data_IF_567108730487
#
_entry.id   IF_567108730487
#
_cell.length_a   1.000
_cell.length_b   1.000
_cell.length_c   1.000
_cell.angle_alpha   90.00
_cell.angle_beta   90.00
_cell.angle_gamma   90.00
#
_symmetry.space_group_name_H-M   'P 1'
#
loop_
_entity.id
_entity.type
_entity.pdbx_description
1 polymer ?
#
# COMPACT_ATOMS: atom_id res chain seq x y z
N UNK A 1 -0.59 32.80 -13.78
CA UNK A 1 -1.25 31.65 -12.91
C UNK A 1 -0.71 30.14 -13.92
N UNK A 2 0.26 29.69 -13.03
CA UNK A 2 1.25 28.43 -13.46
C UNK A 2 0.26 27.57 -12.95
N UNK A 3 -0.52 26.36 -14.21
CA UNK A 3 -0.72 25.36 -13.86
C UNK A 3 0.62 24.40 -13.76
N UNK A 4 0.61 23.91 -12.48
CA UNK A 4 1.50 22.61 -12.09
C UNK A 4 0.64 21.80 -12.91
N UNK A 5 1.30 21.51 -13.89
CA UNK A 5 0.93 20.10 -14.77
C UNK A 5 1.36 19.19 -13.43
N UNK A 6 0.86 18.60 -12.50
CA UNK A 6 0.84 17.19 -11.80
C UNK A 6 1.18 16.38 -13.03
N UNK A 7 1.86 15.56 -13.12
CA UNK A 7 1.98 14.08 -13.62
C UNK A 7 1.00 13.36 -13.00
N UNK A 8 -0.71 13.11 -13.83
CA UNK A 8 -1.73 12.68 -13.35
C UNK A 8 -0.87 11.05 -13.48
N UNK A 9 -0.99 10.04 -12.55
CA UNK A 9 -0.75 8.66 -12.76
C UNK A 9 -1.75 8.03 -14.02
N UNK A 10 -1.31 7.02 -15.02
CA UNK A 10 -2.02 6.77 -15.51
C UNK A 10 -2.43 5.31 -15.59
N UNK A 11 -3.92 4.90 -14.99
CA UNK A 11 -4.28 3.92 -14.50
C UNK A 11 -4.70 2.73 -15.90
N UNK A 12 -4.88 1.81 -15.95
CA UNK A 12 -5.44 1.07 -16.89
C UNK A 12 -6.17 0.54 -16.06
N UNK A 13 -7.55 -0.09 -17.05
CA UNK A 13 -8.74 -1.04 -16.35
C UNK A 13 -8.11 -2.89 -15.79
N UNK A 14 -8.53 -2.98 -14.70
CA UNK A 14 -8.50 -4.44 -14.73
C UNK A 14 -6.95 -4.23 -14.44
N UNK A 15 -6.49 -3.50 -13.77
CA UNK A 15 -4.78 -3.71 -13.67
C UNK A 15 -4.28 -3.72 -12.08
N UNK A 16 -3.26 -4.31 -11.46
CA UNK A 16 -2.95 -4.35 -10.46
C UNK A 16 -1.64 -3.41 -10.02
N UNK A 17 -1.80 -2.55 -9.04
CA UNK A 17 -1.19 -1.04 -8.73
C UNK A 17 -0.40 -1.14 -7.62
N UNK A 18 0.98 -1.20 -7.37
CA UNK A 18 1.50 -0.48 -6.22
C UNK A 18 1.51 0.50 -6.18
N UNK A 19 0.88 1.12 -4.97
CA UNK A 19 1.10 2.73 -4.96
C UNK A 19 1.61 2.77 -3.72
N UNK A 20 2.63 3.91 -3.82
CA UNK A 20 3.49 4.37 -2.44
C UNK A 20 4.05 6.00 -2.53
N UNK A 21 3.76 6.33 -1.38
CA UNK A 21 4.45 7.65 -0.80
C UNK A 21 5.18 7.89 0.75
N UNK A 22 5.63 8.89 0.08
CA UNK A 22 6.85 9.00 1.52
C UNK A 22 6.73 10.35 1.95
N UNK A 23 7.05 10.41 3.42
CA UNK A 23 7.09 12.11 4.15
C UNK A 23 8.20 12.65 3.45
N UNK A 24 8.13 13.85 3.16
CA UNK A 24 8.79 14.78 2.73
C UNK A 24 10.24 14.69 3.73
N UNK A 25 11.62 14.89 3.11
CA UNK A 25 12.78 14.73 3.91
C UNK A 25 12.71 13.45 4.52
N UNK A 26 12.25 12.19 4.36
CA UNK A 26 11.67 10.96 5.12
C UNK A 26 11.25 10.95 6.25
N UNK A 27 10.39 12.62 6.74
CA UNK A 27 10.06 12.69 8.09
C UNK A 27 8.40 11.87 8.83
N UNK A 28 8.72 11.49 9.34
CA UNK A 28 7.03 10.83 10.20
C UNK A 28 6.04 11.36 9.34
N UNK A 29 4.74 10.57 8.96
CA UNK A 29 3.92 10.35 8.50
C UNK A 29 2.47 10.53 9.55
N UNK A 30 2.92 9.24 10.47
CA UNK A 30 2.24 8.49 11.63
C UNK A 30 2.71 8.97 12.87
N UNK A 31 2.44 9.65 13.55
CA UNK A 31 3.10 9.98 15.13
C UNK A 31 2.82 9.27 15.79
N UNK A 32 0.89 9.11 16.47
CA UNK A 32 0.29 8.39 16.60
C UNK A 32 -0.41 6.89 16.43
N UNK A 33 -0.54 5.63 17.15
CA UNK A 33 -1.38 4.69 16.39
C UNK A 33 -2.53 5.33 15.85
N UNK A 34 -3.50 6.13 16.40
CA UNK A 34 -4.72 6.66 15.94
C UNK A 34 -4.12 7.40 14.29
N UNK A 35 -2.99 7.55 14.00
CA UNK A 35 -3.11 8.39 12.71
C UNK A 35 -2.89 7.41 11.99
N UNK A 36 -2.38 6.29 12.04
CA UNK A 36 -2.84 4.72 11.44
C UNK A 36 -3.97 4.32 11.32
N UNK A 37 -4.91 4.44 12.15
CA UNK A 37 -6.15 3.94 12.16
C UNK A 37 -6.87 4.33 11.18
N UNK A 38 -6.86 6.12 11.32
CA UNK A 38 -7.52 7.25 10.31
C UNK A 38 -6.97 7.25 9.14
N UNK A 39 -5.95 7.16 8.72
CA UNK A 39 -5.30 6.50 7.28
C UNK A 39 -6.05 5.29 6.59
N UNK A 40 -6.01 4.13 7.53
CA UNK A 40 -6.81 3.51 7.11
C UNK A 40 -8.15 3.65 7.03
N UNK A 41 -9.22 4.01 7.43
CA UNK A 41 -10.35 4.71 7.55
C UNK A 41 -10.74 5.46 5.69
N UNK A 42 -9.01 6.45 6.14
CA UNK A 42 -9.55 7.10 4.68
C UNK A 42 -9.10 6.66 3.25
N UNK A 43 -8.46 5.33 3.51
CA UNK A 43 -8.69 4.30 2.49
C UNK A 43 -9.50 3.61 2.22
N UNK A 44 -10.19 2.88 3.71
CA UNK A 44 -11.90 2.95 3.26
C UNK A 44 -12.28 3.83 2.18
N UNK A 45 -12.76 4.61 2.83
CA UNK A 45 -13.38 5.70 2.51
C UNK A 45 -13.47 6.27 0.76
N UNK A 46 -12.42 6.73 0.67
CA UNK A 46 -12.06 7.37 -0.47
C UNK A 46 -11.91 6.21 -1.78
N UNK A 47 -10.61 5.23 -1.12
CA UNK A 47 -9.41 4.54 -2.40
C UNK A 47 -10.74 2.81 -2.59
N UNK A 48 -11.59 2.70 -1.82
CA UNK A 48 -12.36 1.14 -2.46
C UNK A 48 -13.52 1.43 -3.37
N UNK A 49 -14.45 2.54 -3.03
CA UNK A 49 -15.28 3.06 -4.18
C UNK A 49 -14.64 3.03 -5.86
N UNK A 50 -13.31 2.94 -6.11
CA UNK A 50 -12.26 2.75 -7.33
C UNK A 50 -11.01 1.76 -7.27
N UNK A 51 -11.73 0.98 -6.36
CA UNK A 51 -10.74 -0.32 -6.85
C UNK A 51 -10.48 -1.23 -5.42
N UNK A 52 -10.32 -2.57 -5.39
CA UNK A 52 -10.07 -3.39 -4.27
C UNK A 52 -8.82 -3.49 -4.07
N UNK A 53 -8.79 -3.22 -2.79
CA UNK A 53 -7.31 -3.54 -1.96
C UNK A 53 -6.43 -4.93 -1.44
N UNK A 54 -5.69 -4.57 -2.02
CA UNK A 54 -5.40 -6.38 -2.26
C UNK A 54 -3.87 -6.61 -0.86
N UNK A 55 -3.73 -5.51 -0.80
CA UNK A 55 -2.22 -5.19 0.53
C UNK A 55 -2.55 -4.19 0.95
N UNK A 56 -1.55 -4.07 2.08
CA UNK A 56 -0.73 -2.85 2.31
C UNK A 56 -0.18 -2.78 3.69
N UNK A 57 0.97 -1.90 3.51
CA UNK A 57 1.87 -2.04 4.84
C UNK A 57 1.83 -0.63 5.15
N UNK A 58 1.48 0.39 6.76
CA UNK A 58 1.61 1.57 6.43
C UNK A 58 3.23 1.23 7.57
N UNK A 59 4.20 2.53 6.98
CA UNK A 59 5.68 2.54 7.97
C UNK A 59 5.56 4.17 8.39
N UNK A 60 6.43 3.87 9.57
CA UNK A 60 6.15 5.10 10.51
C UNK A 60 6.08 7.13 9.60
N UNK A 61 6.85 6.46 8.29
CA UNK A 61 7.05 7.83 7.49
C UNK A 61 6.91 7.16 5.44
N UNK A 62 6.51 6.34 5.74
CA UNK A 62 6.00 6.05 4.65
C UNK A 62 4.76 4.97 4.49
N UNK A 63 3.97 4.35 2.90
CA UNK A 63 2.79 3.99 3.10
C UNK A 63 2.96 3.08 1.39
N UNK A 64 2.85 1.64 1.69
CA UNK A 64 1.99 1.17 0.34
C UNK A 64 1.07 0.40 0.39
N UNK A 65 0.45 0.38 -0.37
CA UNK A 65 -1.33 0.22 -0.93
C UNK A 65 -0.64 -0.94 -2.42
N UNK A 66 -1.07 -2.15 -2.26
CA UNK A 66 -1.88 -2.44 -3.85
C UNK A 66 -3.72 -2.56 -4.10
N UNK A 67 -3.40 -1.94 -5.29
CA UNK A 67 -4.86 -1.68 -5.54
C UNK A 67 -5.38 -2.50 -6.95
N UNK A 68 -6.30 -3.61 -6.98
CA UNK A 68 -6.76 -3.57 -8.55
C UNK A 68 -8.10 -2.59 -8.68
N UNK A 69 -7.63 -2.39 -10.20
CA UNK A 69 -8.93 -1.11 -10.59
C UNK A 69 -9.67 -1.65 -11.51
N UNK A 70 -11.09 -2.15 -11.32
CA UNK A 70 -12.25 -2.74 -11.78
C UNK A 70 -12.06 -2.26 -13.37
N UNK A 71 -12.99 -2.91 -14.42
CA UNK A 71 -12.92 -2.89 -15.39
C UNK A 71 -13.96 -1.43 -15.88
N UNK A 72 -14.73 -1.05 -15.31
CA UNK A 72 -15.58 0.22 -15.69
C UNK A 72 -14.87 1.17 -14.55
N UNK A 73 -13.27 1.61 -14.87
CA UNK A 73 -12.68 2.37 -14.42
C UNK A 73 -12.34 3.65 -14.44
N UNK A 74 -12.15 4.87 -14.36
CA UNK A 74 -11.84 5.81 -15.20
C UNK A 74 -10.54 6.46 -14.32
N UNK A 75 -9.41 6.69 -15.04
CA UNK A 75 -7.82 7.00 -14.39
C UNK A 75 -7.77 7.90 -13.58
N UNK A 76 -8.85 9.24 -13.87
CA UNK A 76 -8.76 10.44 -12.92
C UNK A 76 -9.53 10.33 -11.87
N UNK A 77 -10.40 9.21 -11.61
CA UNK A 77 -11.35 9.00 -10.65
C UNK A 77 -10.05 8.60 -9.05
N UNK A 78 -9.12 7.65 -9.49
CA UNK A 78 -8.73 7.24 -8.74
C UNK A 78 -7.07 7.83 -7.92
N UNK A 79 -6.95 9.08 -9.57
CA UNK A 79 -6.09 9.99 -9.20
C UNK A 79 -6.57 11.22 -8.01
N UNK A 80 -7.77 11.48 -8.45
CA UNK A 80 -8.36 12.11 -7.38
C UNK A 80 -8.74 12.05 -5.95
N UNK A 81 -9.09 10.49 -6.13
CA UNK A 81 -9.32 10.00 -4.48
C UNK A 81 -7.81 9.70 -3.95
N UNK A 82 -7.00 9.36 -4.37
CA UNK A 82 -5.44 9.69 -3.50
C UNK A 82 -5.12 11.21 -2.97
N UNK A 83 -5.65 11.66 -4.86
CA UNK A 83 -5.19 13.32 -3.78
C UNK A 83 -5.78 13.66 -2.95
N UNK A 84 -6.95 13.39 -2.52
CA UNK A 84 -8.39 13.51 -1.67
C UNK A 84 -7.66 13.04 -0.50
N UNK A 85 -7.53 11.82 -0.45
CA UNK A 85 -7.06 10.81 0.65
C UNK A 85 -5.78 11.88 1.72
N UNK A 86 -4.50 12.34 0.29
CA UNK A 86 -3.07 12.52 1.22
C UNK A 86 -3.48 13.92 1.32
N UNK A 87 -4.49 14.78 0.89
CA UNK A 87 -4.77 16.28 1.27
C UNK A 87 -5.20 16.27 2.64
N UNK A 88 -5.99 15.23 3.08
CA UNK A 88 -7.06 15.19 3.84
C UNK A 88 -6.70 15.15 5.00
N UNK A 89 -5.56 13.82 4.65
CA UNK A 89 -4.51 13.14 5.84
C UNK A 89 -3.64 14.47 6.42
N UNK A 90 -2.71 15.33 5.09
CA UNK A 90 -2.04 15.98 6.03
C UNK A 90 -3.08 17.39 6.19
N UNK A 91 -3.67 18.00 6.38
CA UNK A 91 -4.58 18.71 6.94
C UNK A 91 -4.72 18.54 7.98
N UNK A 92 -4.85 17.66 8.78
CA UNK A 92 -5.50 16.37 9.91
C UNK A 92 -4.11 16.42 11.13
N UNK A 93 -2.82 16.12 10.45
CA UNK A 93 -1.96 15.77 10.84
C UNK A 93 -1.30 17.24 10.89
N UNK A 94 -1.28 18.14 10.25
CA UNK A 94 -1.11 19.79 10.26
C UNK A 94 -1.36 19.93 11.11
N UNK A 95 -3.00 20.24 11.48
CA UNK A 95 -3.84 20.75 12.92
C UNK A 95 -3.00 20.14 14.19
N UNK A 96 -2.96 18.50 13.95
CA UNK A 96 -2.75 17.85 15.16
C UNK A 96 -0.96 18.52 15.50
N UNK A 97 -0.46 18.46 14.69
CA UNK A 97 1.36 18.94 15.11
C UNK A 97 1.82 20.20 15.09
N UNK A 98 0.84 21.20 14.95
CA UNK A 98 1.25 22.67 14.49
C UNK A 98 1.85 23.10 13.75
N UNK A 99 1.62 22.47 12.76
CA UNK A 99 2.67 22.27 11.26
C UNK A 99 1.90 22.38 10.02
N UNK A 100 2.92 23.21 8.88
CA UNK A 100 2.39 23.77 8.16
C UNK A 100 2.71 23.20 6.85
N UNK A 101 2.33 22.98 5.66
CA UNK A 101 3.40 22.53 4.32
C UNK A 101 2.41 21.04 4.12
N UNK A 102 3.40 20.50 3.10
CA UNK A 102 3.15 19.33 2.45
C UNK A 102 3.97 18.18 3.64
N UNK A 103 3.19 17.64 4.09
CA UNK A 103 3.84 15.91 5.01
C UNK A 103 4.26 14.30 3.74
N UNK A 104 3.75 14.76 2.26
CA UNK A 104 4.06 13.63 1.64
C UNK A 104 4.80 14.69 0.62
N UNK A 105 5.97 13.35 -0.27
CA UNK A 105 6.63 14.09 -1.09
C UNK A 105 5.49 14.05 -2.54
N UNK A 106 6.03 15.22 -3.54
CA UNK A 106 5.12 15.99 -4.37
C UNK A 106 4.77 14.70 -5.28
N UNK A 107 4.98 13.47 -5.61
CA UNK A 107 5.13 13.01 -6.63
C UNK A 107 4.51 11.07 -6.05
N UNK A 108 2.97 11.15 -5.50
CA UNK A 108 3.10 9.47 -5.19
C UNK A 108 3.51 8.92 -6.42
N UNK A 109 3.70 7.62 -6.36
CA UNK A 109 4.40 6.72 -7.52
C UNK A 109 3.32 5.71 -7.07
N UNK A 110 2.90 4.91 -8.73
CA UNK A 110 2.41 3.84 -8.37
C UNK A 110 3.08 3.38 -9.65
N UNK A 111 3.23 1.86 -9.50
CA UNK A 111 3.57 1.36 -10.77
C UNK A 111 2.89 -0.43 -10.55
N UNK A 112 2.87 -0.32 -12.16
CA UNK A 112 1.90 -1.45 -12.80
C UNK A 112 2.21 -2.86 -12.20
N UNK A 113 1.43 -4.15 -12.05
CA UNK A 113 1.99 -5.23 -11.40
C UNK A 113 2.08 -6.33 -12.39
N UNK A 114 0.66 -6.40 -13.15
CA UNK A 114 0.25 -6.97 -13.93
C UNK A 114 0.24 -6.65 -16.06
N UNK A 115 1.86 -6.84 -16.36
CA UNK A 115 1.53 -6.38 -17.48
C UNK A 115 0.88 -7.78 -18.67
N UNK A 116 0.04 -7.43 -19.04
CA UNK A 116 -0.62 -8.54 -19.91
C UNK A 116 0.15 -8.79 -21.28
N UNK A 117 1.03 -8.36 -21.33
CA UNK A 117 2.23 -9.03 -22.28
C UNK A 117 2.92 -9.67 -21.59
N UNK A 118 3.53 -10.19 -20.42
CA UNK A 118 4.59 -10.60 -19.71
C UNK A 118 3.69 -11.50 -19.24
N UNK A 119 4.28 -13.23 -19.35
CA UNK A 119 4.02 -14.70 -18.65
C UNK A 119 4.82 -14.20 -17.27
N UNK A 120 4.98 -13.81 -16.55
CA UNK A 120 5.70 -13.78 -15.68
C UNK A 120 5.21 -12.94 -14.29
N UNK A 121 4.00 -12.45 -14.94
CA UNK A 121 3.27 -10.93 -13.97
C UNK A 121 2.64 -11.61 -12.68
N UNK A 122 2.32 -12.89 -12.56
CA UNK A 122 1.38 -13.42 -11.83
C UNK A 122 3.06 -13.71 -10.18
N UNK A 123 3.90 -14.19 -10.59
CA UNK A 123 4.85 -14.04 -9.80
C UNK A 123 5.66 -12.62 -8.93
N UNK A 124 5.27 -11.64 -9.83
CA UNK A 124 5.84 -10.12 -9.58
C UNK A 124 4.69 -9.53 -8.79
N UNK A 125 3.30 -10.08 -8.62
CA UNK A 125 2.38 -9.40 -7.61
C UNK A 125 2.64 -10.22 -6.07
N UNK A 126 3.02 -11.56 -6.16
CA UNK A 126 3.29 -12.39 -4.92
C UNK A 126 4.57 -11.95 -4.38
N UNK A 127 5.54 -11.29 -5.54
CA UNK A 127 6.83 -11.11 -5.07
C UNK A 127 6.63 -9.62 -4.34
N UNK A 128 6.31 -8.86 -5.27
CA UNK A 128 5.71 -7.55 -4.63
C UNK A 128 4.85 -7.50 -2.96
N UNK A 129 3.98 -8.43 -2.62
CA UNK A 129 3.39 -8.44 -2.04
C UNK A 129 4.03 -8.58 -0.65
N UNK A 130 5.16 -9.21 -0.61
CA UNK A 130 5.82 -10.11 0.38
C UNK A 130 6.79 -9.08 0.85
N UNK A 131 7.66 -8.51 -0.26
CA UNK A 131 8.00 -6.75 -0.08
C UNK A 131 7.61 -5.93 0.72
N UNK A 132 6.17 -6.04 -0.02
CA UNK A 132 5.73 -4.57 0.89
C UNK A 132 5.21 -5.32 2.99
N UNK A 133 5.25 -6.75 2.79
CA UNK A 133 5.36 -7.06 4.11
C UNK A 133 6.04 -7.25 5.30
N UNK A 134 6.92 -7.47 4.22
CA UNK A 134 8.99 -7.43 5.06
C UNK A 134 9.05 -6.18 5.30
N UNK A 135 8.59 -5.05 4.77
CA UNK A 135 9.19 -3.80 5.40
C UNK A 135 9.50 -3.24 6.75
N UNK A 136 8.40 -3.56 7.48
CA UNK A 136 8.86 -3.37 9.08
C UNK A 136 9.85 -4.15 9.97
N UNK A 137 9.65 -5.86 9.16
CA UNK A 137 11.26 -6.04 9.59
C UNK A 137 12.21 -5.99 9.27
N UNK A 138 12.71 -5.51 8.30
CA UNK A 138 13.94 -5.04 7.25
C UNK A 138 14.08 -3.71 7.83
N UNK A 139 13.44 -2.57 8.15
CA UNK A 139 13.55 -1.47 9.13
C UNK A 139 13.85 -1.69 10.72
N UNK A 140 14.00 -3.06 10.51
CA UNK A 140 14.38 -2.70 12.04
C UNK A 140 13.12 -2.56 13.22
N UNK A 141 11.96 -2.19 13.15
CA UNK A 141 10.76 -2.02 13.92
C UNK A 141 10.31 -3.06 14.47
N UNK A 142 10.33 -4.25 13.98
CA UNK A 142 9.93 -5.29 14.49
C UNK A 142 10.74 -6.68 14.35
N UNK A 143 10.80 -7.70 15.22
CA UNK A 143 11.53 -9.09 15.03
C UNK A 143 10.78 -9.96 13.60
N UNK A 144 9.66 -9.87 13.78
CA UNK A 144 8.85 -11.12 13.30
C UNK A 144 7.50 -10.27 12.38
N UNK A 145 7.38 -10.97 11.30
CA UNK A 145 6.07 -10.54 10.78
C UNK A 145 4.92 -9.89 11.16
N UNK A 146 4.51 -10.94 11.97
CA UNK A 146 3.25 -10.86 12.88
C UNK A 146 2.87 -10.34 13.76
N UNK A 147 4.13 -8.48 14.35
CA UNK A 147 4.17 -8.19 15.10
C UNK A 147 3.65 -6.94 14.91
N UNK A 148 4.11 -6.76 13.41
CA UNK A 148 3.51 -5.04 12.94
C UNK A 148 1.89 -5.20 12.70
N UNK A 149 1.26 -4.90 13.38
CA UNK A 149 -0.29 -4.47 13.37
C UNK A 149 -0.54 -3.76 12.13
N UNK A 150 -0.55 -2.78 11.56
CA UNK A 150 -0.65 -1.79 10.58
C UNK A 150 0.08 -2.66 9.32
N UNK A 151 -0.37 -3.77 8.78
CA UNK A 151 0.33 -4.34 8.08
C UNK A 151 -0.86 -5.58 7.73
N UNK A 152 -1.35 -5.72 6.65
CA UNK A 152 -2.59 -6.66 5.80
C UNK A 152 -1.90 -7.81 5.88
N UNK A 153 -0.77 -8.10 6.55
CA UNK A 153 0.20 -9.21 6.66
C UNK A 153 -1.04 -10.24 7.76
N UNK A 154 -1.47 -9.87 8.90
CA UNK A 154 -2.31 -10.40 9.98
C UNK A 154 -3.37 -11.04 9.31
N UNK A 155 -3.74 -10.33 8.13
CA UNK A 155 -5.28 -10.19 7.95
C UNK A 155 -5.06 -11.64 6.85
N UNK A 156 -4.39 -11.59 5.97
CA UNK A 156 -3.61 -12.76 4.91
C UNK A 156 -3.30 -13.86 5.43
N UNK A 157 -2.40 -13.73 6.66
CA UNK A 157 -2.21 -15.03 7.35
C UNK A 157 -3.16 -15.48 8.09
N UNK A 158 -4.39 -15.04 8.60
CA UNK A 158 -5.58 -15.43 8.99
C UNK A 158 -5.24 -15.34 10.81
N UNK A 159 -4.59 -14.41 10.83
CA UNK A 159 -4.53 -14.14 12.15
C UNK A 159 -4.71 -12.89 12.95
N UNK A 160 -5.92 -12.29 12.08
CA UNK A 160 -6.50 -11.09 12.21
C UNK A 160 -7.75 -11.16 11.18
N UNK A 161 -9.03 -10.93 11.53
CA UNK A 161 -10.44 -10.91 10.68
C UNK A 161 -10.34 -9.06 10.37
N UNK A 162 -9.14 -8.98 9.63
CA UNK A 162 -9.25 -7.27 8.88
C UNK A 162 -10.33 -7.51 7.65
N UNK A 163 -11.35 -6.26 7.53
CA UNK A 163 -12.19 -6.01 6.08
C UNK A 163 -11.84 -4.96 5.18
N UNK A 164 -10.62 -4.51 5.19
CA UNK A 164 -10.00 -3.54 3.82
C UNK A 164 -9.51 -4.52 2.80
N UNK A 165 -9.10 -5.43 2.91
CA UNK A 165 -8.15 -6.29 2.00
C UNK A 165 -9.40 -7.10 1.23
N UNK A 166 -9.50 -7.17 0.06
CA UNK A 166 -10.35 -8.33 -0.72
C UNK A 166 -9.23 -9.44 -0.81
N UNK A 167 -9.26 -10.54 0.10
CA UNK A 167 -8.46 -11.42 0.53
C UNK A 167 -8.62 -12.68 -0.31
N UNK A 168 -9.63 -12.64 -0.87
CA UNK A 168 -10.17 -13.82 -1.70
C UNK A 168 -9.12 -13.64 -3.24
N UNK A 169 -9.45 -12.18 -3.74
CA UNK A 169 -9.16 -11.85 -5.18
C UNK A 169 -7.65 -11.76 -4.93
N UNK A 170 -7.17 -11.23 -3.60
CA UNK A 170 -5.70 -11.63 -3.45
C UNK A 170 -5.00 -13.10 -3.87
N UNK A 171 -5.27 -13.58 -3.35
CA UNK A 171 -5.10 -15.17 -2.81
C UNK A 171 -5.46 -15.72 -4.54
N UNK A 172 -6.45 -15.30 -5.27
CA UNK A 172 -6.50 -15.45 -6.98
C UNK A 172 -5.88 -15.18 -7.65
N UNK A 173 -5.29 -13.86 -7.56
CA UNK A 173 -4.60 -13.10 -8.58
C UNK A 173 -2.93 -13.54 -8.33
N UNK A 174 -2.81 -13.65 -6.61
CA UNK A 174 -1.29 -13.79 -6.77
C UNK A 174 -0.77 -15.36 -7.07
N UNK A 175 -1.74 -16.43 -6.95
CA UNK A 175 -1.90 -17.50 -7.37
C UNK A 175 -1.23 -18.31 -5.77
N UNK A 176 -0.40 -17.62 -5.24
CA UNK A 176 -0.34 -18.33 -3.34
C UNK A 176 -1.39 -18.83 -2.68
N UNK A 177 -1.04 -19.92 -2.23
CA UNK A 177 -1.85 -21.15 -1.92
C UNK A 177 -2.18 -20.32 -0.34
N UNK A 178 -3.26 -20.24 0.45
CA UNK A 178 -3.61 -19.36 1.98
C UNK A 178 -2.55 -20.76 2.55
N UNK A 179 -2.64 -21.60 2.65
CA UNK A 179 -1.82 -22.69 3.80
C UNK A 179 -0.62 -22.53 3.84
N UNK A 180 0.26 -21.57 2.69
CA UNK A 180 1.69 -21.42 2.43
C UNK A 180 2.37 -20.41 2.51
N UNK A 181 0.76 -19.14 2.61
CA UNK A 181 1.15 -17.77 2.72
C UNK A 181 2.22 -17.71 3.72
N UNK A 182 2.43 -18.20 5.23
CA UNK A 182 2.91 -17.62 6.29
C UNK A 182 4.63 -18.32 5.84
N UNK A 183 4.79 -19.54 5.42
CA UNK A 183 5.86 -20.27 4.83
C UNK A 183 6.58 -19.43 3.85
N UNK A 184 5.79 -19.54 2.80
CA UNK A 184 6.35 -18.18 1.69
C UNK A 184 7.17 -17.17 2.62
N UNK A 185 6.02 -16.03 3.19
CA UNK A 185 6.30 -14.95 3.47
C UNK A 185 8.31 -15.31 4.50
N UNK A 186 8.10 -15.79 5.23
CA UNK A 186 9.49 -16.56 6.12
C UNK A 186 10.82 -16.57 5.03
N UNK A 187 10.16 -17.84 4.37
CA UNK A 187 11.37 -17.86 3.51
C UNK A 187 11.76 -17.14 2.13
N UNK A 188 10.83 -15.67 2.19
CA UNK A 188 11.29 -14.61 1.50
C UNK A 188 11.86 -13.51 2.35
N UNK A 189 12.08 -13.85 3.51
CA UNK A 189 12.43 -13.10 5.10
C UNK A 189 14.03 -13.58 4.85
N UNK A 190 14.21 -15.38 4.80
CA UNK A 190 15.64 -15.47 5.16
C UNK A 190 16.42 -15.67 4.15
N UNK A 191 15.63 -15.72 2.77
CA UNK A 191 16.39 -15.21 1.77
C UNK A 191 17.16 -13.76 1.48
N UNK A 192 16.49 -12.66 2.07
CA UNK A 192 16.82 -12.04 2.03
C UNK A 192 18.11 -11.02 3.26
N UNK A 193 17.73 -11.98 4.28
CA UNK A 193 18.78 -11.72 5.51
C UNK A 193 20.28 -12.38 5.30
N UNK A 194 20.15 -13.64 4.42
CA UNK A 194 21.21 -13.95 3.75
C UNK A 194 22.24 -13.41 2.60
N UNK A 195 21.13 -12.66 2.02
CA UNK A 195 21.71 -11.22 1.32
C UNK A 195 22.49 -10.04 1.50
N UNK A 196 22.11 -10.00 2.37
CA UNK A 196 22.17 -8.68 3.37
C UNK A 196 23.65 -8.74 4.05
#
# INVERSE_FOLDING_TARGET
MSKLLYLEMKFATHSVYHIYNRGNNSQKIFFTEANYLFFLDKIRKELIPHGDILCYCLMPNHFHLMILTPEDFKSNDLNNAIGILLRSYTRAINLQEGRSGSLFQQKTKAKELIDKNNNNAVNYLATCAHYIHLNPVKAGLVAHLNQWRFSSYLDLAGLRNGTLCNKELFFMLSEIRKDEFIKESEAMLDFKRNAS
#
